data_IF_759379072475
#
_entry.id   IF_759379072475
#
_cell.length_a   1.000
_cell.length_b   1.000
_cell.length_c   1.000
_cell.angle_alpha   90.00
_cell.angle_beta   90.00
_cell.angle_gamma   90.00
#
_symmetry.space_group_name_H-M   'P 1'
#
loop_
_entity.id
_entity.type
_entity.pdbx_description
1 polymer ?
#
# COMPACT_ATOMS: atom_id res chain seq x y z
N UNK A 1 17.86 -11.23 8.89
CA UNK A 1 17.78 -9.76 7.89
C UNK A 1 16.63 -9.92 7.27
N UNK A 2 16.73 -8.51 7.44
CA UNK A 2 15.31 -7.89 6.41
C UNK A 2 15.45 -8.06 5.28
N UNK A 3 14.69 -8.13 4.36
CA UNK A 3 14.41 -7.95 3.11
C UNK A 3 14.35 -6.42 2.61
N UNK A 4 15.11 -6.45 1.00
CA UNK A 4 15.72 -4.99 0.84
C UNK A 4 13.76 -4.72 0.06
N UNK A 5 12.79 -5.48 -0.52
CA UNK A 5 11.64 -5.85 -0.77
C UNK A 5 10.60 -5.19 0.62
N UNK A 6 10.73 -5.53 1.71
CA UNK A 6 10.65 -5.10 3.19
C UNK A 6 10.90 -3.63 3.43
N UNK A 7 12.38 -3.46 2.95
CA UNK A 7 12.63 -2.31 3.73
C UNK A 7 12.33 -1.04 2.45
N UNK A 8 12.09 -1.42 1.14
CA UNK A 8 11.44 -0.51 0.44
C UNK A 8 10.18 0.32 0.65
N UNK A 9 9.21 -1.04 1.25
CA UNK A 9 7.68 -0.96 1.44
C UNK A 9 8.14 0.07 3.00
N UNK A 10 9.06 -0.02 4.21
CA UNK A 10 8.97 0.94 5.14
C UNK A 10 9.40 2.29 4.48
N UNK A 11 10.40 2.48 3.76
CA UNK A 11 10.92 3.48 3.02
C UNK A 11 9.27 4.57 2.20
N UNK A 12 9.02 3.77 1.71
CA UNK A 12 7.63 4.07 0.71
C UNK A 12 6.58 4.73 1.99
N UNK A 13 6.15 3.79 2.84
CA UNK A 13 5.43 4.05 3.76
C UNK A 13 5.77 5.43 4.81
N UNK A 14 6.85 5.98 5.18
CA UNK A 14 7.66 6.99 5.74
C UNK A 14 7.42 8.24 4.44
N UNK A 15 7.72 7.90 3.58
CA UNK A 15 7.45 8.97 2.45
C UNK A 15 5.95 9.58 2.56
N UNK A 16 4.84 8.87 1.94
CA UNK A 16 3.72 8.56 2.38
C UNK A 16 2.69 9.32 3.40
N UNK A 17 3.54 8.97 4.61
CA UNK A 17 3.06 9.94 6.05
C UNK A 17 3.42 11.46 5.78
N UNK A 18 4.53 11.60 4.82
CA UNK A 18 4.38 13.52 4.70
C UNK A 18 3.17 14.05 4.47
N UNK A 19 2.13 13.46 3.51
CA UNK A 19 0.77 13.78 2.90
C UNK A 19 0.61 14.55 4.37
N UNK A 20 0.46 14.15 5.60
CA UNK A 20 -0.67 14.49 6.53
C UNK A 20 -0.13 15.53 7.20
N UNK A 21 1.19 16.07 6.85
CA UNK A 21 2.06 18.01 6.81
C UNK A 21 0.98 18.91 6.11
N UNK A 22 0.24 18.36 5.24
CA UNK A 22 -0.18 18.97 4.02
C UNK A 22 -1.56 19.79 4.35
N UNK A 23 -2.10 20.69 4.02
CA UNK A 23 -3.43 21.51 4.28
C UNK A 23 -3.92 21.49 2.98
N UNK A 24 -5.80 21.53 2.46
CA UNK A 24 -6.38 21.82 1.70
C UNK A 24 -6.42 23.39 1.08
N UNK A 25 -6.06 24.28 0.41
CA UNK A 25 -6.46 23.76 -0.78
C UNK A 25 -5.07 22.95 -1.56
N UNK A 26 -5.06 22.33 -2.15
CA UNK A 26 -3.81 21.86 -3.23
C UNK A 26 -3.46 22.53 -4.43
N UNK A 27 -2.49 22.38 -4.99
CA UNK A 27 -2.14 22.91 -6.15
C UNK A 27 -1.84 21.70 -6.70
N UNK A 28 -2.00 21.31 -8.42
CA UNK A 28 -1.65 20.42 -8.90
C UNK A 28 -0.33 20.04 -8.72
N UNK A 29 0.51 20.19 -8.61
CA UNK A 29 1.98 19.90 -8.36
C UNK A 29 2.24 18.98 -7.12
N UNK A 30 1.33 19.39 -5.65
CA UNK A 30 1.35 19.22 -4.60
C UNK A 30 0.53 17.81 -4.46
N UNK A 31 -0.78 17.90 -5.56
CA UNK A 31 -1.74 17.07 -5.65
C UNK A 31 -1.41 15.90 -6.51
N UNK A 32 -0.61 16.26 -7.40
CA UNK A 32 0.29 14.63 -8.19
C UNK A 32 1.12 14.26 -7.46
N UNK A 33 1.93 14.97 -6.66
CA UNK A 33 2.80 14.37 -5.62
C UNK A 33 2.21 13.03 -4.89
N UNK A 34 1.22 14.05 -4.20
CA UNK A 34 0.40 13.16 -2.87
C UNK A 34 -0.42 11.76 -3.58
N UNK A 35 -0.85 11.90 -4.83
CA UNK A 35 -1.20 10.53 -5.22
C UNK A 35 -0.07 9.81 -5.84
N UNK A 36 1.28 9.99 -6.54
CA UNK A 36 2.16 9.26 -6.91
C UNK A 36 3.15 8.74 -5.23
N UNK A 37 2.96 9.30 -3.96
CA UNK A 37 3.15 8.67 -2.84
C UNK A 37 2.22 7.51 -2.00
N UNK A 38 1.20 7.65 -2.53
CA UNK A 38 0.19 6.56 -2.10
C UNK A 38 0.37 5.34 -3.51
N UNK A 39 0.78 5.75 -4.79
CA UNK A 39 0.83 4.44 -5.85
C UNK A 39 2.19 3.65 -5.33
N UNK A 40 3.10 4.54 -5.19
CA UNK A 40 4.70 3.53 -4.89
C UNK A 40 4.40 3.19 -3.83
N UNK A 41 3.80 3.38 -2.48
CA UNK A 41 3.11 2.91 -1.22
C UNK A 41 2.70 1.14 -1.16
N UNK A 42 1.65 1.84 -2.00
CA UNK A 42 1.05 0.01 -2.83
C UNK A 42 1.77 -1.02 -3.31
N UNK A 43 2.29 -0.42 -4.41
CA UNK A 43 3.48 -1.05 -5.07
C UNK A 43 4.40 -1.70 -4.47
N UNK A 44 4.70 -1.00 -3.72
CA UNK A 44 6.08 -1.96 -2.48
C UNK A 44 5.27 -2.68 -1.58
N UNK A 45 3.99 -2.40 -0.81
CA UNK A 45 3.30 -3.11 0.00
C UNK A 45 3.09 -4.08 -0.57
N UNK A 46 2.80 -4.34 -1.50
CA UNK A 46 2.32 -5.68 -2.13
C UNK A 46 3.32 -6.92 -2.22
N UNK A 47 4.50 -5.74 -3.12
CA UNK A 47 5.69 -6.74 -3.09
C UNK A 47 6.66 -6.83 -1.89
N UNK A 48 6.60 -6.34 -0.93
CA UNK A 48 6.42 -6.77 0.46
C UNK A 48 6.07 -8.14 1.24
N UNK A 49 4.47 -7.81 1.02
CA UNK A 49 3.95 -9.14 1.23
C UNK A 49 4.15 -10.40 0.41
N UNK A 50 4.69 -10.59 -0.66
CA UNK A 50 4.96 -11.54 -1.90
C UNK A 50 6.05 -12.42 -1.59
N UNK A 51 6.99 -11.14 -0.98
CA UNK A 51 8.45 -12.02 -0.42
C UNK A 51 8.19 -12.22 0.68
N UNK A 52 7.67 -11.97 1.58
CA UNK A 52 7.36 -12.38 3.11
C UNK A 52 6.48 -13.94 2.73
N UNK A 53 5.60 -13.73 2.13
CA UNK A 53 5.01 -15.24 1.94
C UNK A 53 5.33 -16.42 0.99
N UNK A 54 6.36 -15.77 -0.16
CA UNK A 54 7.20 -16.82 -0.77
C UNK A 54 8.60 -17.11 0.67
N UNK A 55 9.09 -16.34 1.31
CA UNK A 55 9.94 -17.08 2.32
C UNK A 55 9.42 -17.61 3.27
N UNK A 56 8.16 -17.50 3.76
CA UNK A 56 7.58 -18.57 4.74
C UNK A 56 6.60 -19.64 4.09
N UNK A 57 7.24 -19.97 2.61
CA UNK A 57 7.07 -21.20 1.84
C UNK A 57 5.53 -21.74 1.38
N UNK A 58 5.19 -20.29 1.26
CA UNK A 58 3.65 -20.02 0.06
C UNK A 58 4.16 -20.21 -1.65
N UNK A 59 5.52 -20.28 -1.82
CA UNK A 59 6.06 -20.38 -3.73
C UNK A 59 5.12 -20.91 -4.64
N UNK A 60 4.79 -22.30 -4.12
CA UNK A 60 3.76 -22.89 -4.99
C UNK A 60 2.71 -22.36 -5.40
N UNK A 61 2.37 -21.14 -4.44
CA UNK A 61 0.97 -20.14 -4.60
C UNK A 61 1.59 -19.13 -6.39
N UNK A 62 0.70 -18.99 -7.39
CA UNK A 62 0.88 -18.10 -8.34
C UNK A 62 0.72 -16.84 -7.43
N UNK A 63 1.80 -15.74 -7.35
CA UNK A 63 1.51 -14.59 -6.71
C UNK A 63 2.25 -13.37 -8.15
N UNK A 64 1.65 -13.85 -8.82
CA UNK A 64 1.79 -12.48 -10.19
C UNK A 64 0.88 -11.54 -10.24
N UNK A 65 0.03 -11.38 -9.30
CA UNK A 65 -0.90 -10.07 -9.44
C UNK A 65 -0.58 -9.32 -7.94
N UNK A 66 -1.13 -8.12 -7.38
CA UNK A 66 -1.39 -7.77 -6.46
C UNK A 66 -3.03 -8.22 -6.02
N UNK A 67 -4.04 -8.49 -6.99
CA UNK A 67 -5.03 -8.93 -5.95
C UNK A 67 -4.73 -10.62 -5.38
N UNK A 68 -3.88 -11.62 -6.27
CA UNK A 68 -3.45 -13.00 -5.36
C UNK A 68 -2.60 -12.53 -4.40
N UNK A 69 -1.82 -11.66 -4.39
CA UNK A 69 -1.02 -11.89 -3.18
C UNK A 69 -1.79 -11.40 -1.81
N UNK A 70 -3.21 -10.09 -2.39
CA UNK A 70 -3.75 -10.03 -1.40
C UNK A 70 -4.51 -10.83 -0.50
N UNK A 71 -5.26 -11.87 -1.37
CA UNK A 71 -6.03 -12.57 -1.16
C UNK A 71 -5.15 -13.90 -0.59
N UNK A 72 -4.13 -14.34 -0.83
CA UNK A 72 -3.33 -15.25 -0.03
C UNK A 72 -2.95 -14.56 1.36
N UNK A 73 -2.06 -13.57 1.08
CA UNK A 73 -2.01 -13.06 2.71
C UNK A 73 -3.42 -12.67 3.68
N UNK A 74 -4.37 -12.25 3.44
CA UNK A 74 -5.54 -12.51 4.11
C UNK A 74 -5.95 -13.93 4.23
N UNK A 75 -5.53 -15.28 3.67
CA UNK A 75 -6.05 -16.11 4.43
C UNK A 75 -5.00 -16.67 5.75
N UNK A 76 -3.54 -16.41 5.24
CA UNK A 76 -2.37 -16.67 6.29
C UNK A 76 -2.57 -15.73 7.43
N UNK A 77 -3.08 -14.59 7.37
CA UNK A 77 -3.38 -14.40 8.57
C UNK A 77 -1.89 -12.71 8.30
N UNK A 78 -1.45 -12.64 6.89
CA UNK A 78 -0.69 -11.40 7.28
C UNK A 78 -1.84 -10.25 6.86
N UNK A 79 -3.04 -10.05 6.93
CA UNK A 79 -3.89 -8.78 6.72
C UNK A 79 -4.96 -9.64 7.23
N UNK A 80 -4.95 -8.31 8.27
CA UNK A 80 -6.48 -8.20 8.85
C UNK A 80 -7.66 -7.96 8.35
N UNK A 81 -7.79 -7.18 7.31
CA UNK A 81 -9.06 -6.40 7.08
C UNK A 81 -8.93 -6.83 4.63
N UNK A 82 -9.25 -8.01 4.16
CA UNK A 82 -9.04 -8.07 2.99
C UNK A 82 -9.66 -6.77 1.88
N UNK A 83 -11.08 -6.62 2.48
CA UNK A 83 -11.87 -5.60 1.69
C UNK A 83 -10.99 -4.43 2.17
N UNK A 84 -10.20 -3.92 3.11
CA UNK A 84 -9.95 -2.56 2.81
C UNK A 84 -8.59 -2.75 1.65
N UNK A 85 -7.77 -3.68 1.59
CA UNK A 85 -6.75 -3.90 0.70
C UNK A 85 -7.39 -3.86 -0.72
N UNK A 86 -8.44 -4.92 -0.97
CA UNK A 86 -9.26 -4.60 -2.18
C UNK A 86 -9.45 -3.34 -2.40
N UNK A 87 -9.94 -2.34 -1.79
CA UNK A 87 -10.54 -1.01 -2.01
C UNK A 87 -9.06 -0.44 -2.35
N UNK A 88 -8.02 -0.77 -1.57
CA UNK A 88 -6.59 -0.24 -1.69
C UNK A 88 -6.18 -0.09 -3.17
N UNK A 89 -6.28 -1.07 -4.14
CA UNK A 89 -6.40 -1.97 -4.98
C UNK A 89 -6.92 -0.90 -6.04
N UNK A 90 -8.34 -1.01 -5.68
CA UNK A 90 -9.07 -0.78 -6.62
C UNK A 90 -8.51 1.41 -6.72
N UNK A 91 -8.12 2.03 -5.63
CA UNK A 91 -7.54 3.13 -5.60
C UNK A 91 -6.55 3.46 -6.63
N UNK A 92 -5.75 2.12 -6.68
CA UNK A 92 -4.32 2.50 -7.42
C UNK A 92 -4.95 2.31 -8.64
N UNK A 93 -5.49 1.40 -9.19
CA UNK A 93 -5.74 1.25 -10.24
C UNK A 93 -6.66 2.94 -10.95
N UNK A 94 -6.98 3.51 -10.30
CA UNK A 94 -7.73 4.72 -10.69
C UNK A 94 -6.95 5.45 -10.61
N UNK A 95 -5.49 5.49 -10.54
CA UNK A 95 -4.39 6.61 -10.16
C UNK A 95 -4.33 6.89 -11.77
N UNK A 96 -4.93 6.01 -12.89
CA UNK A 96 -4.16 6.39 -14.42
C UNK A 96 -5.16 7.51 -14.41
N UNK A 97 -6.03 8.06 -13.66
CA UNK A 97 -7.32 8.84 -14.21
C UNK A 97 -7.36 10.17 -12.90
N UNK A 98 -6.25 10.07 -12.17
CA UNK A 98 -6.21 11.20 -11.22
C UNK A 98 -6.13 12.23 -11.77
N UNK A 99 -6.13 13.07 -13.53
CA UNK A 99 -6.36 13.79 -13.89
C UNK A 99 -7.15 14.50 -13.31
N UNK A 100 -7.85 14.16 -13.62
CA UNK A 100 -9.79 14.21 -13.04
C UNK A 100 -9.57 14.39 -11.69
N UNK A 101 -9.70 15.83 -10.97
CA UNK A 101 -9.51 16.39 -9.32
C UNK A 101 -10.25 16.07 -8.39
N UNK A 102 -11.44 15.06 -8.88
CA UNK A 102 -12.29 14.39 -8.13
C UNK A 102 -11.32 13.03 -7.53
N UNK A 103 -10.85 12.43 -8.79
CA UNK A 103 -10.59 10.90 -8.25
C UNK A 103 -9.29 11.57 -7.40
N UNK A 104 -8.31 12.21 -7.84
CA UNK A 104 -7.29 12.98 -7.10
C UNK A 104 -7.20 12.53 -5.35
N UNK A 105 -8.44 13.81 -5.39
CA UNK A 105 -8.44 14.27 -3.85
C UNK A 105 -9.43 13.02 -3.67
N UNK A 106 -10.30 12.54 -4.09
CA UNK A 106 -10.59 11.09 -3.63
C UNK A 106 -9.57 10.06 -2.64
N UNK A 107 -8.54 9.72 -3.50
CA UNK A 107 -7.11 9.07 -3.26
C UNK A 107 -6.56 9.66 -2.20
N UNK A 108 -6.36 10.87 -2.39
CA UNK A 108 -5.71 11.55 -1.02
C UNK A 108 -6.50 11.32 0.50
N UNK A 109 -7.99 11.73 0.39
CA UNK A 109 -8.69 11.51 1.41
C UNK A 109 -8.41 9.90 2.20
N UNK A 110 -8.43 9.11 1.39
CA UNK A 110 -8.99 7.31 1.19
C UNK A 110 -7.23 7.66 1.93
N UNK A 111 -6.47 7.99 1.48
CA UNK A 111 -4.89 7.62 1.77
C UNK A 111 -5.12 8.27 3.30
N UNK A 112 -4.64 9.38 3.83
CA UNK A 112 -5.20 10.46 5.60
C UNK A 112 -6.12 9.36 6.25
N UNK A 113 -7.32 8.51 5.93
CA UNK A 113 -8.35 8.41 6.83
C UNK A 113 -7.99 6.84 6.56
N UNK A 114 -7.82 6.08 6.08
CA UNK A 114 -7.82 4.67 6.01
C UNK A 114 -6.40 4.00 5.83
N UNK A 115 -5.78 4.09 4.69
CA UNK A 115 -4.76 3.74 3.84
C UNK A 115 -3.44 3.73 4.20
N UNK A 116 -3.27 5.29 5.32
CA UNK A 116 -1.70 4.88 6.19
C UNK A 116 -2.03 3.91 6.62
N UNK A 117 -3.39 4.38 7.94
CA UNK A 117 -2.86 2.94 8.96
C UNK A 117 -3.55 1.81 8.32
N UNK A 118 -3.94 1.22 7.08
CA UNK A 118 -3.51 -0.02 6.53
C UNK A 118 -2.09 -0.34 6.39
N UNK A 119 -1.44 0.41 5.91
CA UNK A 119 0.04 0.24 5.49
C UNK A 119 0.87 0.50 7.00
N UNK A 120 0.18 1.06 8.13
CA UNK A 120 0.75 0.93 9.36
C UNK A 120 0.55 -0.38 9.58
N UNK A 121 -0.15 -0.93 9.24
CA UNK A 121 -0.84 -2.20 10.64
C UNK A 121 -0.01 -3.35 9.65
N UNK A 122 0.18 -3.72 8.60
CA UNK A 122 1.02 -4.58 7.83
C UNK A 122 2.25 -4.11 8.23
N UNK A 123 3.42 -3.50 8.20
CA UNK A 123 4.55 -3.04 8.82
C UNK A 123 4.91 -3.60 10.10
N UNK A 124 3.43 -3.28 11.05
CA UNK A 124 3.65 -4.28 12.31
C UNK A 124 3.65 -5.34 12.64
N UNK A 125 2.76 -6.23 11.89
CA UNK A 125 2.45 -7.77 11.82
C UNK A 125 3.50 -7.91 10.87
N UNK A 126 4.37 -7.45 9.71
CA UNK A 126 5.68 -7.95 9.03
C UNK A 126 6.79 -8.02 10.43
N UNK A 127 7.05 -6.89 11.25
CA UNK A 127 7.47 -6.99 12.12
C UNK A 127 7.78 -7.78 13.23
N UNK A 128 6.55 -8.10 13.72
CA UNK A 128 5.92 -8.80 15.22
C UNK A 128 6.21 -10.34 14.50
N UNK A 129 5.91 -11.04 13.21
CA UNK A 129 5.48 -12.14 13.14
C UNK A 129 5.98 -12.80 11.62
N UNK A 130 6.49 -11.48 10.96
CA UNK A 130 7.10 -12.07 9.61
C UNK A 130 8.06 -12.14 9.07
N UNK A 131 9.36 -12.19 10.25
CA UNK A 131 10.46 -11.30 9.88
C UNK A 131 11.56 -12.78 9.71
#
# INVERSE_FOLDING_TARGET
>A
MESKKVLNFYKALANLKEIEAKEPPYDTVTETGMVALYEICFEQAWKAMKDRLEFSGYAEQKLGSPRAVIKLAYQVNLLADEQLWLDALQARNNVAHSYNEQIALGIIADSRSKFIVMFEALKREIEENWV
#
